data_IF_549887176990
#
_entry.id   IF_549887176990
#
_cell.length_a   1.000
_cell.length_b   1.000
_cell.length_c   1.000
_cell.angle_alpha   90.00
_cell.angle_beta   90.00
_cell.angle_gamma   90.00
#
_symmetry.space_group_name_H-M   'P 1'
#
loop_
_entity.id
_entity.type
_entity.pdbx_description
1 polymer ?
#
# COMPACT_ATOMS: atom_id res chain seq x y z
N UNK A 1 -44.14 -46.26 59.37
CA UNK A 1 -43.67 -46.91 58.62
C UNK A 1 -43.76 -45.44 57.21
N UNK A 2 -43.10 -44.35 57.34
CA UNK A 2 -43.43 -43.77 56.29
C UNK A 2 -41.46 -43.89 55.71
N UNK A 3 -41.87 -43.92 54.29
CA UNK A 3 -41.00 -43.58 53.57
C UNK A 3 -40.54 -42.76 52.42
N UNK A 4 -40.22 -41.44 53.34
CA UNK A 4 -39.99 -40.35 52.66
C UNK A 4 -38.94 -40.34 50.66
N UNK A 5 -39.40 -40.07 50.00
CA UNK A 5 -39.11 -40.81 49.00
C UNK A 5 -38.59 -38.88 48.31
N UNK A 6 -37.26 -38.54 48.45
CA UNK A 6 -36.54 -37.34 47.80
C UNK A 6 -36.22 -37.62 46.42
N UNK A 7 -36.93 -36.48 45.77
CA UNK A 7 -36.76 -36.29 44.18
C UNK A 7 -35.39 -35.44 44.33
N UNK A 8 -34.08 -36.14 43.55
CA UNK A 8 -33.35 -35.06 43.45
C UNK A 8 -33.43 -34.50 42.03
N UNK A 9 -33.55 -32.70 41.92
CA UNK A 9 -33.54 -32.10 41.32
C UNK A 9 -32.32 -31.72 40.04
N UNK A 10 -32.22 -32.45 39.22
CA UNK A 10 -30.71 -32.40 38.42
C UNK A 10 -30.54 -30.76 37.57
N UNK A 11 -30.65 -29.86 37.73
CA UNK A 11 -30.07 -28.73 37.27
C UNK A 11 -29.16 -28.68 35.92
N UNK A 12 -29.32 -28.78 34.83
CA UNK A 12 -28.95 -28.27 33.15
C UNK A 12 -28.47 -27.10 33.16
N UNK A 13 -27.16 -26.94 33.39
CA UNK A 13 -26.35 -25.85 33.38
C UNK A 13 -26.14 -25.78 31.58
N UNK A 14 -26.94 -24.90 31.17
CA UNK A 14 -26.59 -24.13 29.77
C UNK A 14 -25.63 -23.87 29.43
N UNK A 15 -24.02 -23.93 29.17
CA UNK A 15 -23.15 -22.96 28.79
C UNK A 15 -23.28 -22.41 27.47
N UNK A 16 -23.49 -21.34 27.73
CA UNK A 16 -23.52 -20.15 26.66
C UNK A 16 -22.65 -20.10 26.08
N UNK A 17 -22.20 -20.48 25.14
CA UNK A 17 -20.95 -20.21 23.96
C UNK A 17 -21.34 -18.99 23.32
N UNK A 18 -20.23 -17.59 24.14
CA UNK A 18 -20.36 -16.47 23.69
C UNK A 18 -19.11 -16.49 22.43
N UNK A 19 -19.85 -16.74 21.21
CA UNK A 19 -19.01 -16.46 19.75
C UNK A 19 -18.58 -14.85 20.64
N UNK A 20 -17.50 -14.98 20.68
CA UNK A 20 -16.60 -13.09 20.37
C UNK A 20 -16.44 -12.77 18.68
N UNK A 21 -16.75 -11.47 18.70
CA UNK A 21 -16.40 -11.06 17.10
C UNK A 21 -15.15 -11.61 16.55
N UNK A 22 -15.87 -11.83 15.37
CA UNK A 22 -14.84 -12.56 14.45
C UNK A 22 -13.65 -11.65 13.99
N UNK A 23 -12.58 -11.74 13.98
CA UNK A 23 -11.49 -10.70 13.45
C UNK A 23 -11.87 -10.09 12.46
N UNK A 24 -12.43 -8.87 11.91
CA UNK A 24 -12.31 -8.82 9.99
C UNK A 24 -11.03 -8.23 9.81
N UNK A 25 -10.61 -8.94 8.81
CA UNK A 25 -9.26 -8.66 7.73
C UNK A 25 -9.60 -7.11 7.46
N UNK A 26 -8.36 -6.79 7.63
CA UNK A 26 -8.36 -5.39 7.42
C UNK A 26 -8.55 -5.63 5.50
N UNK A 27 -9.06 -4.75 4.78
CA UNK A 27 -9.17 -4.82 3.25
C UNK A 27 -7.82 -4.18 2.26
N UNK A 28 -7.38 -4.88 1.91
CA UNK A 28 -6.48 -4.22 0.94
C UNK A 28 -6.56 -2.83 0.93
N UNK A 29 -5.60 -1.54 0.49
CA UNK A 29 -5.98 -0.61 0.63
C UNK A 29 -5.32 -0.08 -0.93
N UNK A 30 -6.28 0.53 -1.57
CA UNK A 30 -5.57 1.01 -2.82
C UNK A 30 -5.27 2.81 -2.70
N UNK A 31 -3.88 2.79 -3.30
CA UNK A 31 -3.60 4.37 -3.51
C UNK A 31 -3.00 4.66 -5.48
N UNK A 32 -2.94 6.30 -5.42
CA UNK A 32 -3.14 6.05 -6.20
C UNK A 32 -1.58 7.19 -7.21
N UNK A 33 -1.17 7.75 -8.08
CA UNK A 33 -0.79 9.01 -8.09
C UNK A 33 -0.20 9.23 -9.99
N UNK A 34 -0.40 10.26 -10.30
CA UNK A 34 -0.03 10.68 -11.43
C UNK A 34 0.80 11.54 -11.61
N UNK A 35 1.54 11.00 -12.18
CA UNK A 35 2.89 11.45 -12.76
C UNK A 35 2.94 12.33 -13.58
N UNK A 36 4.46 13.85 -13.69
CA UNK A 36 4.44 14.85 -14.29
C UNK A 36 5.77 15.13 -14.09
N UNK A 37 6.97 15.39 -14.77
CA UNK A 37 7.90 16.39 -14.64
C UNK A 37 8.22 17.44 -13.65
N UNK A 38 7.24 18.20 -13.81
CA UNK A 38 6.76 19.50 -13.16
C UNK A 38 6.59 19.08 -11.59
N UNK A 39 6.28 17.70 -11.56
CA UNK A 39 6.77 17.68 -10.04
C UNK A 39 7.80 17.52 -9.07
N UNK A 40 8.80 17.01 -9.82
CA UNK A 40 10.45 16.83 -9.80
C UNK A 40 10.58 18.14 -9.19
N UNK A 41 11.58 18.24 -7.75
CA UNK A 41 12.31 19.29 -7.55
C UNK A 41 12.77 19.73 -7.99
N UNK A 42 14.17 19.18 -8.35
CA UNK A 42 14.93 19.35 -9.27
C UNK A 42 15.10 19.54 -10.83
N UNK A 43 13.87 19.81 -11.45
CA UNK A 43 13.61 19.91 -12.57
C UNK A 43 13.51 18.48 -13.56
N UNK A 44 12.10 17.98 -13.54
CA UNK A 44 12.08 16.75 -14.52
C UNK A 44 11.70 16.87 -16.01
N UNK A 45 11.37 16.00 -16.40
CA UNK A 45 11.22 15.75 -18.11
C UNK A 45 10.04 16.62 -18.40
N UNK A 46 10.25 17.77 -18.81
CA UNK A 46 8.86 18.51 -19.15
C UNK A 46 7.66 17.96 -20.14
N UNK A 47 8.68 16.58 -21.25
CA UNK A 47 7.19 16.48 -21.37
C UNK A 47 6.56 15.35 -21.19
N UNK A 48 7.54 14.16 -20.22
CA UNK A 48 7.41 13.08 -19.41
C UNK A 48 5.86 13.01 -18.66
N UNK A 49 5.33 11.64 -18.46
CA UNK A 49 4.18 12.17 -17.71
C UNK A 49 4.21 10.18 -17.07
N UNK A 50 3.25 10.06 -16.75
CA UNK A 50 2.82 8.50 -16.00
C UNK A 50 1.89 8.48 -15.39
N UNK A 51 1.92 6.84 -14.94
CA UNK A 51 0.64 7.01 -14.11
C UNK A 51 1.38 5.75 -12.34
N UNK A 52 0.48 5.59 -11.73
CA UNK A 52 1.12 4.29 -10.69
C UNK A 52 -0.09 4.31 -10.20
N UNK A 53 -0.60 2.96 -9.83
CA UNK A 53 -1.49 2.29 -8.86
C UNK A 53 -1.03 1.63 -8.10
N UNK A 54 -1.29 1.01 -7.00
CA UNK A 54 -0.85 0.41 -5.93
C UNK A 54 -2.11 -0.28 -5.09
N UNK A 55 -2.56 -1.84 -5.35
CA UNK A 55 -3.10 -2.22 -4.04
C UNK A 55 -1.97 -2.96 -3.05
N UNK A 56 -1.86 -2.80 -1.57
CA UNK A 56 -1.66 -2.61 -0.53
C UNK A 56 -2.43 -3.73 0.73
N UNK A 57 -1.61 -4.98 1.08
CA UNK A 57 -2.21 -5.60 2.11
C UNK A 57 -1.36 -5.60 2.88
N UNK A 58 -0.79 -4.99 3.99
CA UNK A 58 0.03 -4.98 5.58
C UNK A 58 -0.44 -6.30 6.31
N UNK A 59 -1.13 -7.29 5.91
CA UNK A 59 -1.25 -8.94 6.77
C UNK A 59 -1.02 -9.68 5.95
N UNK A 60 -1.00 -9.72 4.28
CA UNK A 60 -0.13 -10.49 3.51
C UNK A 60 1.60 -10.07 3.30
N UNK A 61 1.64 -8.66 3.20
CA UNK A 61 2.93 -7.74 3.34
C UNK A 61 2.87 -7.47 1.70
N UNK A 62 1.77 -7.81 0.85
CA UNK A 62 1.71 -7.78 -0.59
C UNK A 62 1.42 -6.01 -1.15
N UNK A 63 2.61 -5.76 -1.88
CA UNK A 63 2.66 -4.56 -2.43
C UNK A 63 2.29 -4.64 -3.81
N UNK A 64 1.03 -4.76 -4.17
CA UNK A 64 1.03 -5.30 -6.09
C UNK A 64 0.25 -3.97 -6.84
N UNK A 65 1.34 -3.45 -7.55
CA UNK A 65 1.20 -2.53 -8.46
C UNK A 65 1.67 -2.20 -9.71
N UNK A 66 0.69 -1.20 -10.40
CA UNK A 66 1.50 -1.20 -12.18
C UNK A 66 1.84 -0.13 -12.09
N UNK A 67 3.04 0.48 -12.62
CA UNK A 67 3.74 1.98 -13.01
C UNK A 67 3.69 1.88 -14.76
N UNK A 68 3.22 3.17 -15.44
CA UNK A 68 3.68 3.18 -16.55
C UNK A 68 4.51 4.83 -16.55
N UNK A 69 4.77 4.69 -18.08
CA UNK A 69 5.08 6.33 -18.50
C UNK A 69 4.97 6.43 -20.04
N UNK A 70 4.94 7.41 -19.83
CA UNK A 70 4.63 8.14 -21.19
C UNK A 70 5.81 8.93 -21.80
N UNK A 71 6.21 9.36 -22.86
CA UNK A 71 7.14 10.29 -22.98
C UNK A 71 8.02 10.71 -22.75
N UNK A 72 8.45 9.34 -21.72
CA UNK A 72 9.96 9.29 -21.49
C UNK A 72 11.11 8.39 -21.88
N UNK A 73 12.39 8.74 -22.12
CA UNK A 73 13.49 8.17 -22.35
C UNK A 73 13.83 6.76 -21.45
N UNK A 74 14.97 6.38 -21.65
CA UNK A 74 14.89 5.30 -21.06
C UNK A 74 15.36 4.93 -19.60
N UNK A 75 14.73 4.86 -18.86
CA UNK A 75 14.07 4.58 -17.47
C UNK A 75 15.89 3.75 -16.89
N UNK A 76 16.11 4.42 -15.51
CA UNK A 76 17.15 3.77 -15.05
C UNK A 76 16.95 2.81 -13.80
N UNK A 77 15.55 3.74 -12.95
CA UNK A 77 15.32 3.24 -11.52
C UNK A 77 13.81 4.02 -11.23
N UNK A 78 12.97 3.75 -10.50
CA UNK A 78 11.97 4.00 -9.97
C UNK A 78 12.18 3.45 -8.45
N UNK A 79 10.95 4.39 -7.72
CA UNK A 79 10.85 4.07 -6.40
C UNK A 79 9.77 4.62 -5.75
N UNK A 80 9.40 4.30 -4.53
CA UNK A 80 8.59 5.18 -3.63
C UNK A 80 9.58 5.66 -2.44
N UNK A 81 9.13 6.78 -2.29
CA UNK A 81 10.52 8.06 -1.63
C UNK A 81 9.00 7.98 0.02
N UNK A 82 9.39 8.35 0.72
CA UNK A 82 9.12 9.36 2.18
C UNK A 82 9.10 10.97 1.81
N UNK A 83 7.98 11.82 1.44
CA UNK A 83 8.49 13.05 1.38
C UNK A 83 7.06 13.86 0.90
N UNK A 84 6.80 14.69 1.05
CA UNK A 84 5.83 15.77 0.81
C UNK A 84 6.23 16.19 -0.67
N UNK A 85 4.81 17.05 -0.91
CA UNK A 85 5.12 17.24 -2.51
C UNK A 85 6.27 19.15 -2.41
N UNK A 86 6.99 18.71 -3.24
CA UNK A 86 8.21 19.80 -3.18
C UNK A 86 9.15 19.53 -1.90
N UNK A 87 9.30 18.13 -1.39
CA UNK A 87 10.29 17.85 -0.41
C UNK A 87 10.69 16.37 -1.52
N UNK A 88 12.24 16.32 -1.25
CA UNK A 88 13.05 14.95 -1.41
C UNK A 88 13.44 14.15 -0.27
N UNK A 89 12.94 12.78 0.04
CA UNK A 89 13.34 11.51 0.76
C UNK A 89 13.76 10.61 0.74
N UNK A 90 14.36 9.43 1.46
CA UNK A 90 15.10 8.74 0.94
C UNK A 90 14.21 7.50 0.49
N UNK A 91 14.70 6.78 -0.45
CA UNK A 91 13.83 5.70 -0.97
C UNK A 91 13.23 4.19 -0.10
N UNK A 92 11.97 3.79 -0.17
CA UNK A 92 11.96 2.71 0.41
C UNK A 92 11.53 1.40 -0.15
N UNK A 93 10.90 1.64 -1.53
CA UNK A 93 10.48 0.73 -2.34
C UNK A 93 11.28 0.46 -3.26
N UNK A 94 11.99 -0.39 -3.97
CA UNK A 94 12.10 -0.15 -5.56
C UNK A 94 11.26 -0.68 -6.04
N UNK A 95 10.97 0.29 -7.44
CA UNK A 95 10.21 -0.27 -8.26
C UNK A 95 10.37 -0.67 -9.51
N UNK A 96 9.86 -1.30 -10.55
CA UNK A 96 9.73 -1.52 -12.08
C UNK A 96 9.03 -0.69 -12.92
N UNK A 97 9.53 -0.27 -14.33
CA UNK A 97 7.90 0.05 -15.18
C UNK A 97 6.93 -0.87 -15.38
N UNK A 98 6.24 -1.08 -15.10
CA UNK A 98 5.40 -2.58 -15.78
C UNK A 98 4.70 -2.03 -17.24
N UNK A 99 4.37 -0.87 -17.56
CA UNK A 99 3.04 -0.83 -18.43
C UNK A 99 1.64 -1.33 -17.75
N UNK A 100 1.30 -0.30 -18.90
CA UNK A 100 -0.19 -0.10 -18.23
C UNK A 100 -0.98 -1.35 -18.28
N UNK A 101 -0.86 -2.42 -18.67
CA UNK A 101 -1.66 -3.84 -18.64
C UNK A 101 -0.50 -4.57 -18.13
N UNK A 102 0.01 -4.29 -17.37
CA UNK A 102 0.57 -5.14 -16.34
C UNK A 102 1.10 -4.74 -14.93
N UNK A 103 1.01 -5.71 -14.23
CA UNK A 103 1.39 -5.57 -12.62
C UNK A 103 2.60 -6.52 -11.69
N UNK A 104 2.60 -6.03 -11.01
CA UNK A 104 3.92 -6.31 -9.99
C UNK A 104 3.86 -6.35 -8.92
N UNK A 105 3.95 -7.43 -7.99
CA UNK A 105 3.51 -7.58 -6.20
C UNK A 105 5.22 -7.34 -5.79
N UNK A 106 5.29 -7.13 -4.78
CA UNK A 106 6.53 -7.44 -4.18
C UNK A 106 5.99 -7.49 -2.64
N UNK A 107 6.77 -8.03 -2.35
CA UNK A 107 6.55 -8.05 -0.74
C UNK A 107 7.74 -7.11 0.04
N UNK A 108 6.56 -6.54 0.95
CA UNK A 108 7.04 -4.87 1.64
C UNK A 108 6.41 -5.22 2.86
N UNK A 109 7.52 -5.33 4.08
CA UNK A 109 7.34 -5.34 5.56
C UNK A 109 6.05 -4.53 5.88
N UNK A 110 5.68 -5.20 6.81
CA UNK A 110 3.89 -4.29 7.40
C UNK A 110 4.81 -3.05 8.08
N UNK A 111 5.32 -2.88 8.95
CA UNK A 111 6.06 -1.58 9.41
C UNK A 111 6.95 -0.86 8.15
N UNK A 112 6.73 -1.12 7.09
CA UNK A 112 6.78 -0.07 6.10
C UNK A 112 5.53 0.33 5.62
N UNK A 113 4.19 -0.69 5.24
CA UNK A 113 3.30 -0.08 4.56
C UNK A 113 2.47 0.23 5.33
N UNK A 114 2.30 0.36 7.02
CA UNK A 114 1.80 1.09 7.63
C UNK A 114 1.55 2.56 7.46
N UNK A 115 3.07 3.18 7.80
CA UNK A 115 2.95 4.79 7.41
C UNK A 115 2.50 5.09 5.85
N UNK A 116 2.28 4.23 4.96
CA UNK A 116 2.13 4.93 3.47
C UNK A 116 0.56 4.50 3.41
N UNK A 117 -0.05 3.40 3.76
CA UNK A 117 -1.47 3.52 4.24
C UNK A 117 -1.71 4.89 5.14
N UNK A 118 -1.27 4.78 6.24
CA UNK A 118 -2.24 6.12 7.18
C UNK A 118 -2.04 7.22 6.35
N UNK A 119 -0.99 7.82 6.09
CA UNK A 119 -0.49 9.03 5.45
C UNK A 119 -0.27 8.79 3.85
N UNK A 120 -0.96 8.55 2.94
CA UNK A 120 -0.28 8.56 1.62
C UNK A 120 0.79 9.62 1.04
N UNK A 121 -0.75 10.62 1.12
CA UNK A 121 0.33 12.30 0.59
C UNK A 121 1.40 12.65 1.56
N UNK A 122 2.08 11.93 1.99
CA UNK A 122 3.79 12.03 2.60
C UNK A 122 4.46 11.19 2.32
N UNK A 123 3.92 10.56 1.10
CA UNK A 123 4.82 9.27 0.26
C UNK A 123 4.30 9.69 -1.12
N UNK A 124 5.83 9.28 -2.31
CA UNK A 124 5.48 9.77 -3.58
C UNK A 124 6.33 8.73 -4.38
N UNK A 125 6.08 8.41 -5.90
CA UNK A 125 6.59 7.70 -6.66
C UNK A 125 7.21 8.63 -7.59
N UNK A 126 8.91 8.14 -8.27
CA UNK A 126 9.31 8.84 -9.32
C UNK A 126 10.00 7.55 -9.67
N UNK A 127 10.30 8.26 -11.30
CA UNK A 127 10.99 7.46 -12.04
C UNK A 127 12.16 8.36 -12.40
N UNK A 128 13.00 7.38 -12.72
CA UNK A 128 14.41 7.85 -13.33
C UNK A 128 14.81 7.72 -14.45
N UNK A 129 15.28 8.58 -15.41
CA UNK A 129 16.01 8.28 -16.51
C UNK A 129 17.67 8.86 -16.34
N UNK A 130 18.15 8.00 -17.78
CA UNK A 130 19.79 8.25 -18.11
C UNK A 130 20.08 10.03 -18.55
N UNK A 131 18.82 10.89 -18.19
CA UNK A 131 18.72 12.36 -18.73
C UNK A 131 18.47 13.15 -17.37
N UNK A 132 17.45 12.58 -16.49
CA UNK A 132 17.12 12.71 -15.04
C UNK A 132 17.11 11.94 -14.31
N UNK A 133 18.59 11.98 -14.36
CA UNK A 133 19.25 11.28 -12.93
C UNK A 133 18.39 11.27 -11.10
N UNK A 134 18.14 12.24 -11.78
CA UNK A 134 17.35 12.76 -10.17
C UNK A 134 15.90 12.94 -9.88
N UNK A 135 15.34 12.72 -10.71
CA UNK A 135 14.18 12.76 -10.96
C UNK A 135 13.42 12.61 -12.81
N UNK A 136 13.01 12.07 -13.07
CA UNK A 136 11.69 12.10 -14.47
C UNK A 136 10.61 13.01 -14.61
N UNK A 137 9.89 11.88 -14.09
CA UNK A 137 8.58 12.46 -13.11
C UNK A 137 7.84 11.93 -12.10
N UNK A 138 7.37 12.56 -11.44
CA UNK A 138 6.67 12.33 -10.15
C UNK A 138 4.85 12.71 -9.69
N UNK A 139 4.82 11.79 -8.78
CA UNK A 139 3.60 11.90 -8.64
C UNK A 139 3.15 11.67 -6.86
N UNK A 140 3.12 12.36 -6.21
CA UNK A 140 2.25 12.24 -4.82
C UNK A 140 1.35 10.97 -4.72
N UNK A 141 1.27 9.97 -3.52
CA UNK A 141 0.53 9.07 -3.39
C UNK A 141 -0.74 9.84 -3.01
N UNK A 142 -2.18 9.17 -3.27
CA UNK A 142 -3.87 9.60 -2.98
C UNK A 142 -4.30 8.29 -2.82
N UNK A 143 -5.59 8.68 -2.31
CA UNK A 143 -6.60 7.63 -2.34
C UNK A 143 -7.78 8.24 -3.63
#
# INVERSE_FOLDING_TARGET
MDRTKTRAAAALALAGMVLGPNPTLAAPVKLTATLSGANETAGGDPDGSGGFSVEIDAESNDFCYTLWTEKLGKFTAAHVHKGEAGSDGAPLVTLQVTGKDSDMCVAVDAAKLEPIIAKPEGWYVNVHTAEFPKGAVRGQLGK
#
